data_IF_100072634298
#
_entry.id   IF_100072634298
#
_cell.length_a   1.000
_cell.length_b   1.000
_cell.length_c   1.000
_cell.angle_alpha   90.00
_cell.angle_beta   90.00
_cell.angle_gamma   90.00
#
_symmetry.space_group_name_H-M   'P 1'
#
loop_
_entity.id
_entity.type
_entity.pdbx_description
1 polymer ?
#
# COMPACT_ATOMS: atom_id res chain seq x y z
N UNK A 1 11.08 -22.37 -8.15
CA UNK A 1 10.03 -21.20 -7.57
C UNK A 1 10.13 -20.06 -8.26
N UNK A 2 8.91 -19.31 -8.72
CA UNK A 2 9.35 -18.12 -9.29
C UNK A 2 8.72 -16.69 -8.60
N UNK A 3 9.43 -15.52 -8.33
CA UNK A 3 9.27 -14.68 -7.44
C UNK A 3 8.90 -13.05 -8.62
N UNK A 4 8.12 -12.36 -8.18
CA UNK A 4 7.43 -11.56 -8.66
C UNK A 4 7.33 -10.07 -7.78
N UNK A 5 8.45 -9.52 -7.93
CA UNK A 5 8.59 -7.88 -7.12
C UNK A 5 7.93 -6.63 -8.16
N UNK A 6 7.10 -6.48 -6.79
CA UNK A 6 6.10 -4.97 -7.73
C UNK A 6 5.29 -4.37 -6.09
N UNK A 7 5.50 -2.64 -6.83
CA UNK A 7 5.35 -1.34 -5.95
C UNK A 7 4.09 -1.56 -5.47
N UNK A 8 3.96 -1.08 -4.27
CA UNK A 8 2.21 -1.81 -3.56
C UNK A 8 1.61 0.05 -3.08
N UNK A 9 3.03 0.83 -3.04
CA UNK A 9 2.74 2.21 -2.84
C UNK A 9 1.78 3.08 -3.86
N UNK A 10 2.04 2.90 -4.84
CA UNK A 10 1.51 3.69 -6.12
C UNK A 10 -0.03 3.95 -5.66
N UNK A 11 -0.42 5.31 -6.62
CA UNK A 11 -1.70 6.03 -6.27
C UNK A 11 -2.27 5.59 -7.92
N UNK A 12 -3.36 5.09 -7.67
CA UNK A 12 -3.93 4.14 -8.63
C UNK A 12 -5.86 4.83 -8.52
N UNK A 13 -5.91 5.55 -9.59
CA UNK A 13 -7.35 5.79 -9.71
C UNK A 13 -8.63 4.76 -9.78
N UNK A 14 -9.45 5.17 -8.79
CA UNK A 14 -10.58 4.30 -9.27
C UNK A 14 -11.11 3.29 -10.99
N UNK A 15 -11.09 1.93 -11.19
CA UNK A 15 -12.07 1.67 -9.97
C UNK A 15 -11.01 0.47 -9.52
N UNK A 16 -9.53 0.56 -10.09
CA UNK A 16 -8.84 -0.59 -9.53
C UNK A 16 -8.09 -0.09 -7.70
N UNK A 17 -8.80 0.82 -7.00
CA UNK A 17 -7.94 1.33 -6.26
C UNK A 17 -9.41 0.95 -5.26
N UNK A 18 -8.75 0.68 -3.65
CA UNK A 18 -9.44 1.18 -2.80
C UNK A 18 -8.98 2.64 -1.56
N UNK A 19 -9.55 2.66 -0.84
CA UNK A 19 -8.95 3.64 0.21
C UNK A 19 -8.84 3.24 0.93
N UNK A 20 -7.30 3.68 1.50
CA UNK A 20 -6.77 3.96 2.73
C UNK A 20 -6.49 4.97 3.33
N UNK A 21 -6.21 5.20 4.63
CA UNK A 21 -4.96 5.59 5.25
C UNK A 21 -3.83 5.81 5.21
N UNK A 22 -2.73 7.06 4.65
CA UNK A 22 -1.82 6.80 4.70
C UNK A 22 -1.28 8.08 5.33
N UNK A 23 -0.48 7.94 6.40
CA UNK A 23 -0.18 9.21 7.59
C UNK A 23 -1.43 10.27 8.09
N UNK A 24 -2.06 9.46 8.31
CA UNK A 24 -3.73 9.76 8.78
C UNK A 24 -4.19 10.44 7.84
N UNK A 25 -3.94 10.42 6.14
CA UNK A 25 -5.00 11.24 5.07
C UNK A 25 -5.55 10.11 4.35
N UNK A 26 -6.22 10.17 3.65
CA UNK A 26 -7.18 8.79 2.79
C UNK A 26 -6.15 9.31 1.50
N UNK A 27 -6.16 8.07 0.97
CA UNK A 27 -5.42 8.08 -0.69
C UNK A 27 -6.09 6.61 -0.93
N UNK A 28 -5.96 6.51 -2.44
CA UNK A 28 -6.22 6.03 -3.10
C UNK A 28 -5.16 5.30 -3.54
N UNK A 29 -5.38 3.45 -3.34
CA UNK A 29 -4.36 2.45 -3.24
C UNK A 29 -4.40 1.59 -4.06
N UNK A 30 -3.91 0.80 -4.65
CA UNK A 30 -3.43 -0.21 -5.60
C UNK A 30 -4.18 -1.18 -4.90
N UNK A 31 -5.77 -1.64 -5.80
CA UNK A 31 -5.81 -3.25 -4.75
C UNK A 31 -5.99 -4.73 -4.73
N UNK A 32 -4.89 -4.20 -6.50
CA UNK A 32 -4.16 -5.50 -7.49
C UNK A 32 -3.49 -6.65 -6.79
N UNK A 33 -2.52 -5.79 -6.02
CA UNK A 33 -1.27 -6.84 -5.44
C UNK A 33 -2.31 -7.70 -3.98
N UNK A 34 -3.46 -6.74 -3.69
CA UNK A 34 -4.08 -7.73 -2.43
C UNK A 34 -4.68 -8.60 -3.05
N UNK A 35 -5.58 -8.22 -3.93
CA UNK A 35 -6.75 -9.06 -4.65
C UNK A 35 -6.09 -10.21 -5.30
N UNK A 36 -4.43 -10.03 -5.93
CA UNK A 36 -4.33 -11.24 -6.45
C UNK A 36 -3.67 -12.19 -5.34
N UNK A 37 -2.70 -11.69 -4.24
CA UNK A 37 -2.21 -12.52 -2.84
C UNK A 37 -3.28 -13.43 -2.14
N UNK A 38 -5.02 -12.76 -2.06
CA UNK A 38 -5.96 -13.43 -1.52
C UNK A 38 -6.59 -14.58 -2.34
N UNK A 39 -6.25 -14.21 -3.59
CA UNK A 39 -7.38 -15.21 -4.47
C UNK A 39 -6.53 -16.53 -4.69
N UNK A 40 -4.99 -16.32 -5.20
CA UNK A 40 -4.07 -17.23 -4.88
C UNK A 40 -3.57 -18.10 -4.08
N UNK A 41 -3.44 -17.42 -2.57
CA UNK A 41 -3.10 -17.34 -1.45
C UNK A 41 -1.39 -17.31 -1.78
N UNK A 42 -1.05 -15.83 -1.82
CA UNK A 42 0.34 -16.15 -2.39
C UNK A 42 0.94 -15.15 -1.00
N UNK A 43 1.94 -16.08 -0.60
CA UNK A 43 2.65 -15.23 0.50
C UNK A 43 3.21 -13.67 0.00
N UNK A 44 3.13 -12.81 0.79
CA UNK A 44 3.68 -11.42 0.85
C UNK A 44 4.91 -11.34 1.56
N UNK A 45 6.25 -10.90 1.07
CA UNK A 45 7.31 -10.12 1.81
C UNK A 45 7.59 -8.85 1.42
N UNK A 46 7.12 -8.04 2.48
CA UNK A 46 7.46 -6.85 2.48
C UNK A 46 9.14 -6.46 2.13
N UNK A 47 9.34 -6.21 1.41
CA UNK A 47 10.92 -5.59 1.55
C UNK A 47 11.04 -3.91 1.18
N UNK A 48 12.25 -3.08 1.69
CA UNK A 48 12.55 -2.11 1.77
C UNK A 48 14.17 -1.98 1.72
N UNK A 49 14.25 -0.68 1.16
CA UNK A 49 15.58 -0.54 0.82
C UNK A 49 15.95 0.97 1.72
N UNK A 50 16.95 1.34 2.29
CA UNK A 50 17.15 2.69 2.54
C UNK A 50 18.76 2.85 2.53
N UNK A 51 19.27 4.05 1.45
CA UNK A 51 20.37 4.66 1.47
C UNK A 51 21.38 5.11 2.77
N UNK A 52 22.30 4.65 2.74
CA UNK A 52 23.45 4.83 3.68
C UNK A 52 24.72 6.26 3.28
N UNK A 53 25.12 7.02 4.39
CA UNK A 53 25.53 8.19 4.15
C UNK A 53 26.69 7.24 3.16
N UNK A 54 27.51 6.67 3.26
CA UNK A 54 28.53 5.79 2.64
C UNK A 54 28.04 5.77 1.22
N UNK A 55 26.95 5.73 0.56
CA UNK A 55 26.48 5.17 -0.67
C UNK A 55 26.28 3.87 -0.50
N UNK A 56 26.35 3.39 0.06
CA UNK A 56 25.75 1.61 0.58
C UNK A 56 24.42 1.82 1.05
N UNK A 57 23.28 0.93 0.50
CA UNK A 57 21.54 0.38 0.51
C UNK A 57 21.89 -0.45 1.87
N UNK A 58 21.34 -0.33 3.17
CA UNK A 58 20.29 -1.40 3.86
C UNK A 58 19.09 -1.45 3.06
N UNK A 59 19.00 -2.68 3.07
CA UNK A 59 18.05 -3.52 2.53
C UNK A 59 17.28 -4.71 3.46
N UNK A 60 15.74 -4.44 3.92
CA UNK A 60 15.24 -5.43 4.67
C UNK A 60 14.03 -5.85 4.60
N UNK A 61 13.80 -6.93 5.06
CA UNK A 61 12.28 -7.81 4.43
C UNK A 61 11.63 -7.67 6.11
N UNK A 62 10.36 -7.34 5.88
CA UNK A 62 9.49 -8.01 7.32
C UNK A 62 8.96 -8.92 7.15
N UNK A 63 8.62 -9.74 8.43
CA UNK A 63 8.12 -11.14 7.95
C UNK A 63 7.03 -11.53 6.73
N UNK A 64 6.49 -12.69 6.23
CA UNK A 64 5.96 -13.25 5.58
C UNK A 64 4.85 -12.95 5.86
N UNK A 65 3.87 -12.31 5.05
CA UNK A 65 2.36 -12.28 5.65
C UNK A 65 1.46 -12.90 4.25
N UNK A 66 0.31 -13.69 4.74
CA UNK A 66 -0.63 -14.56 4.48
C UNK A 66 -1.56 -13.66 4.70
N UNK A 67 -2.47 -13.53 3.71
CA UNK A 67 -3.71 -12.42 3.63
C UNK A 67 -5.03 -12.95 4.22
N UNK A 68 -5.57 -12.85 5.07
CA UNK A 68 -6.95 -13.94 4.96
C UNK A 68 -8.48 -12.83 4.69
N UNK A 69 -8.80 -13.28 5.16
CA UNK A 69 -10.77 -12.67 5.05
C UNK A 69 -10.90 -12.97 3.26
N UNK A 70 -12.35 -12.15 3.38
CA UNK A 70 -13.00 -12.65 1.44
C UNK A 70 -13.84 -11.49 1.68
N UNK A 71 -14.19 -11.28 0.38
CA UNK A 71 -14.63 -9.84 -0.29
C UNK A 71 -14.07 -8.69 0.04
N UNK A 72 -14.74 -7.61 -0.55
CA UNK A 72 -14.48 -6.24 -0.64
C UNK A 72 -13.56 -6.10 0.48
N UNK A 73 -14.39 -6.26 2.06
CA UNK A 73 -13.79 -5.82 2.79
C UNK A 73 -12.52 -6.31 3.56
N UNK A 74 -11.96 -7.69 2.96
CA UNK A 74 -11.32 -8.28 3.62
C UNK A 74 -9.70 -7.53 2.65
N UNK A 75 -9.90 -7.19 1.42
CA UNK A 75 -9.34 -6.70 0.44
C UNK A 75 -8.92 -5.14 0.84
N UNK A 76 -9.71 -4.26 1.57
CA UNK A 76 -9.78 -2.87 2.17
C UNK A 76 -8.85 -2.59 3.37
N UNK A 77 -9.32 -4.01 3.93
CA UNK A 77 -7.88 -4.19 5.28
C UNK A 77 -7.28 -4.84 5.23
N UNK A 78 -6.79 -5.97 4.32
CA UNK A 78 -5.61 -5.99 4.30
C UNK A 78 -4.61 -4.81 3.29
N UNK A 79 -5.20 -4.43 2.13
CA UNK A 79 -4.80 -2.88 1.81
C UNK A 79 -4.23 -2.20 2.58
N UNK A 80 -4.68 -1.80 3.86
CA UNK A 80 -4.70 -0.86 4.63
C UNK A 80 -3.73 -1.47 5.85
N UNK A 81 -3.41 -3.07 5.87
CA UNK A 81 -2.65 -3.62 6.64
C UNK A 81 -1.22 -3.37 5.71
N UNK A 82 -1.03 -3.81 5.08
CA UNK A 82 -0.03 -3.32 4.18
C UNK A 82 0.47 -1.77 3.85
N UNK A 83 -0.43 -1.04 3.61
CA UNK A 83 0.01 0.42 3.66
C UNK A 83 0.36 0.59 5.27
N UNK A 84 -0.10 -0.03 6.03
CA UNK A 84 0.59 0.64 7.52
C UNK A 84 2.27 0.41 7.79
N UNK A 85 2.39 -1.09 6.89
CA UNK A 85 3.88 -1.27 7.06
C UNK A 85 4.58 -0.87 6.57
N UNK A 86 4.36 -0.31 5.25
CA UNK A 86 4.86 0.59 4.29
C UNK A 86 5.65 2.23 5.11
N UNK A 87 4.42 2.77 5.80
CA UNK A 87 4.22 3.64 6.94
C UNK A 87 5.34 3.57 7.67
N UNK A 88 5.33 2.53 8.48
CA UNK A 88 6.62 1.83 9.47
C UNK A 88 8.01 2.12 8.65
N UNK A 89 8.20 1.85 7.63
CA UNK A 89 9.41 1.74 6.55
C UNK A 89 9.34 3.00 6.48
N UNK A 90 8.79 3.60 5.86
CA UNK A 90 8.76 5.26 5.50
C UNK A 90 9.17 6.42 6.83
N UNK A 91 9.11 5.62 7.95
CA UNK A 91 9.42 6.60 9.42
C UNK A 91 10.39 6.14 9.65
N UNK A 92 11.29 5.34 8.97
CA UNK A 92 12.66 5.39 9.28
C UNK A 92 13.86 6.43 8.94
N UNK A 93 13.74 7.21 7.85
CA UNK A 93 13.54 7.56 7.34
C UNK A 93 12.95 8.60 5.84
N UNK A 94 12.05 9.82 6.39
CA UNK A 94 10.95 9.90 5.91
C UNK A 94 11.59 10.84 4.65
N UNK A 95 12.70 11.34 4.32
CA UNK A 95 13.34 12.57 3.59
C UNK A 95 13.78 11.00 2.42
N UNK A 96 13.85 9.96 2.36
CA UNK A 96 14.19 9.02 1.27
C UNK A 96 13.11 8.86 0.46
N UNK A 97 12.14 8.59 0.97
CA UNK A 97 10.54 8.19 0.33
C UNK A 97 10.06 8.97 -0.98
N UNK A 98 10.25 8.08 -2.08
CA UNK A 98 9.81 9.28 -3.84
C UNK A 98 8.45 9.90 -3.70
N UNK A 99 8.49 10.89 -2.61
CA UNK A 99 7.36 12.20 -2.58
C UNK A 99 6.74 13.24 -4.00
N UNK A 100 7.08 12.44 -5.11
CA UNK A 100 7.14 13.05 -6.10
C UNK A 100 5.60 12.82 -6.22
N UNK A 101 5.25 11.50 -5.75
CA UNK A 101 3.94 11.55 -6.44
C UNK A 101 2.86 12.03 -5.56
N UNK A 102 2.06 12.70 -5.95
CA UNK A 102 0.54 13.20 -5.74
C UNK A 102 -0.21 12.07 -5.28
N UNK A 103 0.04 11.69 -3.68
CA UNK A 103 -0.49 10.31 -3.13
C UNK A 103 -1.79 10.84 -2.61
N UNK A 104 -2.07 12.00 -2.03
CA UNK A 104 -3.40 12.38 -1.51
C UNK A 104 -4.35 13.22 -2.39
N UNK A 105 -4.44 12.29 -3.56
CA UNK A 105 -5.61 12.55 -4.71
C UNK A 105 -7.07 11.79 -4.38
N UNK A 106 -7.34 11.93 -3.01
CA UNK A 106 -8.84 11.40 -2.76
C UNK A 106 -9.78 12.38 -2.95
N UNK A 107 -10.87 12.60 -3.98
CA UNK A 107 -11.61 13.55 -4.49
C UNK A 107 -12.83 13.25 -2.76
N UNK A 108 -13.58 13.91 -2.33
CA UNK A 108 -14.34 14.20 -1.61
C UNK A 108 -15.44 13.56 -2.07
N UNK A 109 -15.71 12.48 -1.12
CA UNK A 109 -16.98 11.62 -1.71
C UNK A 109 -18.06 13.18 -1.53
N UNK A 110 -18.32 12.79 -3.19
CA UNK A 110 -19.67 14.21 -3.48
C UNK A 110 -20.95 13.25 -2.07
N UNK A 111 -21.12 13.94 -1.25
CA UNK A 111 -22.17 13.22 -0.52
C UNK A 111 -23.82 13.71 -1.48
N UNK A 112 -23.96 12.43 -1.43
CA UNK A 112 -25.28 12.26 -2.16
C UNK A 112 -26.08 13.41 -1.59
N UNK A 113 -26.03 14.49 -2.66
CA UNK A 113 -27.31 16.04 -2.46
C UNK A 113 -28.24 15.29 -2.96
N UNK A 114 -28.95 13.63 -2.09
CA UNK A 114 -29.91 13.27 -2.49
C UNK A 114 -30.66 13.23 -1.41
N UNK A 115 -31.03 14.92 -0.98
CA UNK A 115 -32.41 15.14 0.02
C UNK A 115 -32.48 17.07 -0.46
N UNK A 116 -34.11 17.00 -0.94
CA UNK A 116 -35.08 17.79 -1.56
C UNK A 116 -34.57 18.94 -2.04
#
# INVERSE_FOLDING_TARGET
QRVVAVLLDQHISPPGSVVTNFFGRKAYTTAAITRMAMKYQIPIVPVFCLRQEDNRYKIWAEPILMLSGEGESGVIENTQKLTAIIEAAVRKDVTQWFWMHKRWRVKPDKEKDENR
#
